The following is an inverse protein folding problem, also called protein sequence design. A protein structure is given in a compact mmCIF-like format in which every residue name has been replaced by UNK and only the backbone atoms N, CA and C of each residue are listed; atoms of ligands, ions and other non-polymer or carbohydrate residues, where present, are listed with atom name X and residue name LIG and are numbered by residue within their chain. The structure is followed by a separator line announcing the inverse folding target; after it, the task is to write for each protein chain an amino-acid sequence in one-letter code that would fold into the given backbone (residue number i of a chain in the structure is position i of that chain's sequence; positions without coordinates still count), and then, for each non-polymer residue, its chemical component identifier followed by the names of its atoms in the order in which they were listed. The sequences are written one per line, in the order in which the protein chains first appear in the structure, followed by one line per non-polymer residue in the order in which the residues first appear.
data_IF_167989198805
#
_entry.id   IF_167989198805
#
_cell.length_a   1.000
_cell.length_b   1.000
_cell.length_c   1.000
_cell.angle_alpha   90.00
_cell.angle_beta   90.00
_cell.angle_gamma   90.00
#
_symmetry.space_group_name_H-M   'P 1'
#
loop_
_entity.id
_entity.type
_entity.pdbx_description
1 polymer ?
#
# COMPACT_ATOMS: atom_id res chain seq x y z
N UNK A 1 10.00 10.56 10.49
CA UNK A 1 8.35 10.31 11.29
C UNK A 1 7.07 10.58 10.63
N UNK A 2 6.35 10.13 9.59
CA UNK A 2 5.59 10.53 9.10
C UNK A 2 4.01 10.76 10.70
N UNK A 3 3.30 11.60 10.65
CA UNK A 3 2.24 11.77 11.61
C UNK A 3 1.27 10.98 11.23
N UNK A 4 0.31 10.51 12.42
CA UNK A 4 -0.88 9.64 12.13
C UNK A 4 -1.58 9.96 11.18
N UNK A 5 -2.76 9.00 10.84
CA UNK A 5 -3.22 9.68 9.51
C UNK A 5 -4.62 8.99 9.89
N UNK A 6 -5.80 9.60 10.10
CA UNK A 6 -7.44 9.01 10.06
C UNK A 6 -7.80 9.22 8.57
N UNK A 7 -8.46 8.01 7.73
CA UNK A 7 -9.04 8.29 6.82
C UNK A 7 -10.48 7.78 7.47
N UNK A 8 -11.17 8.97 7.03
CA UNK A 8 -13.10 8.78 7.58
C UNK A 8 -13.79 9.74 7.16
N UNK A 9 -14.58 9.48 5.98
CA UNK A 9 -14.34 8.23 5.92
C UNK A 9 -14.03 7.71 4.59
N UNK A 10 -13.74 6.28 4.60
CA UNK A 10 -12.92 5.88 3.30
C UNK A 10 -13.52 4.29 2.72
N UNK A 11 -13.69 4.23 1.50
CA UNK A 11 -13.70 2.51 1.16
C UNK A 11 -13.30 1.62 1.78
N UNK A 12 -13.49 0.72 2.03
CA UNK A 12 -12.21 -0.60 2.63
C UNK A 12 -13.28 -1.67 1.80
N UNK A 13 -11.81 -2.62 1.23
CA UNK A 13 -11.76 -3.45 0.46
C UNK A 13 -10.84 -4.97 1.48
N UNK A 14 -11.87 -5.69 2.41
CA UNK A 14 -10.77 -6.43 3.33
C UNK A 14 -10.87 -7.88 2.53
N UNK A 15 -11.35 -8.00 1.76
CA UNK A 15 -10.46 -9.49 1.07
C UNK A 15 -11.65 -9.72 -0.33
N UNK A 16 -11.04 -11.10 -1.08
CA UNK A 16 -11.51 -11.23 -2.18
C UNK A 16 -12.71 -11.62 -2.28
N UNK A 17 -14.18 -11.39 -2.69
CA UNK A 17 -15.40 -11.92 -2.56
C UNK A 17 -16.11 -10.73 -1.55
N UNK A 18 -15.74 -10.05 -0.90
CA UNK A 18 -16.20 -9.09 -0.14
C UNK A 18 -16.38 -7.55 -0.97
N UNK A 19 -17.30 -7.38 -0.54
CA UNK A 19 -17.82 -5.75 -1.77
C UNK A 19 -17.11 -4.59 -0.57
N UNK A 20 -16.69 -3.61 -1.42
CA UNK A 20 -15.88 -2.95 -0.61
C UNK A 20 -17.27 -1.93 0.33
N UNK A 21 -16.83 -1.31 1.53
CA UNK A 21 -17.55 -1.30 2.43
C UNK A 21 -16.78 0.62 2.83
N UNK A 22 -17.87 1.73 3.40
CA UNK A 22 -17.97 2.87 4.03
C UNK A 22 -16.84 2.22 5.58
N UNK A 23 -15.65 2.77 6.04
CA UNK A 23 -15.09 2.87 7.06
C UNK A 23 -14.39 3.92 7.56
N UNK A 24 -13.44 3.21 8.64
CA UNK A 24 -12.50 3.96 8.69
C UNK A 24 -11.42 3.43 9.11
N UNK A 25 -9.66 3.68 8.82
CA UNK A 25 -8.52 3.40 9.10
C UNK A 25 -7.32 4.46 9.48
N UNK A 26 -6.92 4.10 10.82
CA UNK A 26 -5.76 4.58 11.33
C UNK A 26 -4.72 4.37 10.55
N UNK A 27 -3.83 4.85 10.24
CA UNK A 27 -2.20 4.78 9.92
C UNK A 27 -1.24 5.25 10.69
N UNK A 28 -0.33 4.55 11.57
CA UNK A 28 0.64 5.28 12.26
C UNK A 28 1.88 4.44 11.92
N UNK A 29 2.69 5.09 11.59
CA UNK A 29 4.66 5.04 10.99
C UNK A 29 4.40 3.97 10.03
N UNK A 30 3.66 4.34 9.08
CA UNK A 30 3.22 3.07 7.71
C UNK A 30 2.63 1.97 8.01
N UNK A 31 1.84 1.67 9.21
CA UNK A 31 1.42 0.79 9.63
C UNK A 31 0.02 0.98 10.02
N UNK A 32 -1.46 0.12 9.26
CA UNK A 32 -2.40 0.21 9.65
C UNK A 32 -2.73 -0.24 11.25
N UNK A 33 -3.08 0.26 11.89
CA UNK A 33 -3.14 0.09 13.13
C UNK A 33 -4.83 -0.33 14.13
N UNK A 34 -5.62 0.10 13.62
CA UNK A 34 -6.46 -0.20 13.72
C UNK A 34 -8.08 0.47 12.77
N UNK A 35 -9.02 -0.10 12.77
CA UNK A 35 -10.08 0.36 11.90
C UNK A 35 -11.76 0.86 11.84
N UNK A 36 -12.44 1.78 11.48
CA UNK A 36 -13.88 1.69 12.14
C UNK A 36 -14.00 2.61 13.44
N UNK A 37 -14.40 2.02 14.13
CA UNK A 37 -14.83 2.82 15.53
C UNK A 37 -13.41 2.10 16.36
N UNK A 38 -12.72 1.69 16.49
CA UNK A 38 -10.94 1.47 17.04
C UNK A 38 -9.91 2.93 16.61
N UNK A 39 -10.05 3.10 15.33
CA UNK A 39 -9.41 3.86 14.34
C UNK A 39 -9.91 5.31 15.24
N UNK A 40 -10.95 5.42 14.93
CA UNK A 40 -11.84 7.10 15.44
C UNK A 40 -11.36 6.71 17.10
N UNK A 41 -11.51 5.85 17.84
CA UNK A 41 -11.24 6.54 19.00
C UNK A 41 -9.71 6.59 19.21
N UNK A 42 -8.79 5.97 18.94
CA UNK A 42 -7.60 5.86 18.93
C UNK A 42 -6.98 7.02 17.91
N UNK A 43 -7.74 7.67 17.42
CA UNK A 43 -7.24 8.67 16.70
C UNK A 43 -7.60 9.82 18.09
N UNK A 44 -8.47 9.78 18.66
CA UNK A 44 -8.91 11.20 19.26
C UNK A 44 -8.57 11.18 20.54
N UNK A 45 -7.52 9.68 20.66
CA UNK A 45 -6.55 9.66 21.90
C UNK A 45 -5.14 10.64 21.44
N UNK A 46 -5.09 10.41 20.27
CA UNK A 46 -3.82 11.04 19.52
C UNK A 46 -4.14 12.22 19.27
N UNK A 47 -4.95 12.64 19.12
CA UNK A 47 -5.50 14.34 18.90
C UNK A 47 -5.55 14.06 17.46
N UNK A 48 -5.52 13.42 16.59
CA UNK A 48 -6.02 13.13 15.07
C UNK A 48 -6.90 13.72 14.54
N UNK A 49 -7.11 14.82 13.57
CA UNK A 49 -8.43 14.82 12.70
C UNK A 49 -8.08 14.14 11.70
N UNK A 50 -9.65 13.52 11.09
CA UNK A 50 -9.91 12.68 10.61
C UNK A 50 -9.44 13.70 8.87
N UNK A 51 -9.08 12.83 7.87
CA UNK A 51 -9.56 13.12 6.48
C UNK A 51 -10.36 12.62 5.93
N UNK A 52 -11.09 12.97 5.07
CA UNK A 52 -12.40 12.62 4.64
C UNK A 52 -11.89 11.90 3.00
N UNK A 53 -12.03 10.74 2.59
CA UNK A 53 -11.84 10.25 1.45
C UNK A 53 -12.68 9.25 0.94
N UNK A 54 -13.79 9.89 0.47
CA UNK A 54 -14.97 8.53 0.38
C UNK A 54 -14.93 8.25 -1.15
N UNK A 55 -13.97 8.80 -1.59
CA UNK A 55 -14.27 8.33 -3.25
C UNK A 55 -12.67 7.38 -2.97
N UNK A 56 -11.72 7.40 -1.94
CA UNK A 56 -10.52 6.69 -1.98
C UNK A 56 -10.91 5.23 -1.67
N UNK A 57 -10.50 4.06 -1.97
CA UNK A 57 -10.34 2.93 -2.16
C UNK A 57 -9.16 2.71 -1.23
N UNK A 58 -9.21 1.76 -0.36
CA UNK A 58 -7.95 1.16 0.89
C UNK A 58 -8.23 -0.18 0.74
N UNK A 59 -7.42 -0.96 0.19
CA UNK A 59 -7.34 -2.48 -0.05
C UNK A 59 -6.29 -3.24 0.07
N UNK A 60 -5.84 -4.43 0.20
CA UNK A 60 -4.76 -4.98 0.15
C UNK A 60 -3.53 -4.79 -1.28
N UNK A 61 -2.36 -4.26 -1.15
CA UNK A 61 -1.59 -4.18 -2.17
C UNK A 61 -1.93 -5.45 -3.09
N UNK A 62 -1.44 -5.38 -4.53
CA UNK A 62 -1.52 -6.25 -5.23
C UNK A 62 -0.03 -6.61 -5.08
N UNK A 63 0.27 -8.07 -5.16
CA UNK A 63 1.32 -8.75 -5.58
C UNK A 63 1.56 -9.32 -7.01
N UNK A 64 2.91 -9.11 -7.26
CA UNK A 64 3.35 -9.64 -8.63
C UNK A 64 4.48 -10.96 -8.43
N UNK A 65 3.94 -12.20 -8.69
CA UNK A 65 5.05 -12.95 -7.90
C UNK A 65 5.91 -13.61 -9.01
N UNK A 66 5.99 -12.82 -10.31
CA UNK A 66 6.57 -13.00 -11.65
C UNK A 66 7.10 -12.00 -12.25
N UNK A 67 8.36 -10.92 -11.79
CA UNK A 67 8.75 -10.06 -12.62
C UNK A 67 9.99 -10.43 -13.18
N UNK A 68 10.18 -9.96 -14.58
CA UNK A 68 11.71 -10.35 -14.99
C UNK A 68 12.35 -8.79 -15.33
N UNK A 69 13.52 -8.82 -14.62
CA UNK A 69 14.59 -7.17 -15.01
C UNK A 69 15.68 -8.49 -15.51
N UNK A 70 16.45 -7.81 -17.34
CA UNK A 70 17.24 -8.48 -17.56
C UNK A 70 18.41 -7.95 -16.51
N UNK A 71 19.36 -8.64 -16.69
CA UNK A 71 20.72 -8.02 -16.07
C UNK A 71 20.51 -6.78 -14.97
N UNK A 72 20.46 -7.05 -13.50
CA UNK A 72 20.48 -5.83 -12.63
C UNK A 72 22.01 -5.67 -12.41
N UNK A 73 22.90 -6.36 -13.02
CA UNK A 73 24.13 -6.32 -12.17
C UNK A 73 25.06 -5.41 -13.23
N UNK A 74 24.28 -4.80 -14.66
CA UNK A 74 25.21 -4.81 -15.44
C UNK A 74 24.75 -2.95 -15.93
N UNK A 75 25.05 -2.37 -14.55
CA UNK A 75 24.75 -0.99 -14.38
C UNK A 75 22.94 -0.53 -14.73
N UNK A 76 22.04 -1.17 -14.40
CA UNK A 76 20.79 -0.92 -14.51
C UNK A 76 20.11 -1.26 -12.97
N UNK A 77 20.53 0.05 -12.08
CA UNK A 77 20.15 -0.01 -11.23
C UNK A 77 18.68 0.73 -11.29
N UNK A 78 18.87 1.95 -12.30
CA UNK A 78 17.56 2.96 -12.58
C UNK A 78 16.32 1.73 -13.54
N UNK A 79 17.03 0.91 -13.89
CA UNK A 79 15.94 -0.11 -14.77
C UNK A 79 15.11 -0.69 -12.97
N UNK A 80 15.78 -1.13 -12.30
CA UNK A 80 15.31 -2.12 -11.52
C UNK A 80 14.30 -0.60 -10.49
N UNK A 81 15.44 0.74 -9.92
CA UNK A 81 13.96 1.83 -9.86
C UNK A 81 12.73 2.37 -10.54
N UNK A 82 13.12 2.29 -11.68
CA UNK A 82 11.99 2.46 -12.79
C UNK A 82 10.64 0.68 -12.49
N UNK A 83 11.17 0.05 -12.55
CA UNK A 83 10.62 -1.44 -12.42
C UNK A 83 9.62 -0.97 -11.31
N UNK A 84 9.95 -0.77 -9.62
CA UNK A 84 9.54 -0.58 -8.76
C UNK A 84 8.32 0.10 -8.82
N UNK A 85 9.16 1.51 -8.99
CA UNK A 85 7.88 2.85 -9.37
C UNK A 85 6.75 2.51 -10.02
N UNK A 86 7.37 1.70 -10.91
CA UNK A 86 5.97 1.41 -11.89
C UNK A 86 5.05 0.32 -11.63
N UNK A 87 5.72 -0.52 -10.65
CA UNK A 87 4.23 -1.52 -10.21
C UNK A 87 3.77 -0.22 -8.67
N UNK A 88 4.43 0.32 -8.08
CA UNK A 88 3.67 0.99 -7.02
C UNK A 88 3.02 1.69 -7.49
N UNK A 89 2.90 2.56 -8.96
CA UNK A 89 1.89 3.35 -9.39
C UNK A 89 1.22 2.41 -9.91
N UNK A 90 1.22 1.41 -9.77
CA UNK A 90 0.21 0.21 -10.55
C UNK A 90 -0.85 -0.51 -9.97
N UNK A 91 -0.16 -0.46 -8.37
CA UNK A 91 -0.83 -0.68 -6.85
C UNK A 91 -0.33 -2.00 -6.51
N UNK A 92 1.03 -2.43 -6.93
CA UNK A 92 1.49 -3.71 -6.82
C UNK A 92 2.23 -2.89 -5.20
N UNK A 93 2.22 -3.64 -4.12
CA UNK A 93 3.42 -3.50 -2.60
C UNK A 93 4.15 -4.45 -2.68
N UNK A 94 4.35 -5.37 -3.79
CA UNK A 94 5.28 -6.44 -3.48
C UNK A 94 5.31 -7.19 -5.00
N UNK A 95 6.97 -7.37 -5.33
CA UNK A 95 7.14 -8.37 -6.53
C UNK A 95 8.10 -8.97 -6.21
N UNK A 96 7.84 -10.15 -6.97
CA UNK A 96 8.96 -11.03 -7.41
C UNK A 96 9.84 -11.04 -8.48
N UNK A 97 11.36 -10.76 -8.31
CA UNK A 97 11.82 -10.53 -9.75
C UNK A 97 12.57 -11.82 -9.59
N UNK A 98 12.38 -12.27 -10.99
CA UNK A 98 13.36 -13.73 -11.42
C UNK A 98 14.41 -13.39 -12.46
N UNK A 99 15.67 -14.02 -11.67
CA UNK A 99 16.42 -14.01 -12.79
C UNK A 99 16.82 -14.11 -14.31
N UNK A 100 16.99 -13.29 -14.93
CA UNK A 100 16.97 -14.00 -16.74
C UNK A 100 18.42 -13.61 -17.57
N UNK A 101 18.58 -14.57 -17.99
CA UNK A 101 19.96 -14.54 -18.63
C UNK A 101 21.33 -15.83 -17.02
N UNK A 102 22.45 -15.69 -18.38
CA UNK A 102 23.04 -16.03 -17.41
C UNK A 102 23.71 -15.54 -16.69
N UNK A 103 23.97 -14.10 -16.53
CA UNK A 103 24.56 -13.28 -15.78
C UNK A 103 24.20 -13.09 -14.42
N UNK A 104 23.30 -13.08 -13.90
CA UNK A 104 22.56 -13.19 -12.54
C UNK A 104 23.94 -13.60 -11.53
#
# INVERSE_FOLDING_TARGET
MDAPLLLDPVRLLCGPGKPARSGAVLIEADVLTAFDDDARERAAALGVAATAAPLQLVAPCLVDPHSVLPSPFSGHGETLVSLLSCAAAAGYGQIALLPRGITW
#
